data_IF_766693472203
#
_entry.id   IF_766693472203
#
_cell.length_a   1.000
_cell.length_b   1.000
_cell.length_c   1.000
_cell.angle_alpha   90.00
_cell.angle_beta   90.00
_cell.angle_gamma   90.00
#
_symmetry.space_group_name_H-M   'P 1'
#
loop_
_entity.id
_entity.type
_entity.pdbx_description
1 polymer ?
#
# COMPACT_ATOMS: atom_id res chain seq x y z
N UNK A 1 -12.34 21.45 -22.36
CA UNK A 1 -13.06 22.30 -21.25
C UNK A 1 -12.70 22.65 -19.92
N UNK A 2 -11.39 24.05 -19.84
CA UNK A 2 -10.68 24.39 -19.33
C UNK A 2 -11.67 24.53 -17.42
N UNK A 3 -10.55 24.15 -16.90
CA UNK A 3 -11.07 23.93 -15.36
C UNK A 3 -11.96 25.44 -14.54
N UNK A 4 -11.13 26.35 -15.22
CA UNK A 4 -12.07 27.96 -15.22
C UNK A 4 -12.89 28.03 -15.76
N UNK A 5 -12.98 27.61 -16.72
CA UNK A 5 -14.31 27.61 -17.11
C UNK A 5 -15.65 26.97 -17.03
N UNK A 6 -15.26 25.48 -16.08
CA UNK A 6 -16.45 24.14 -15.60
C UNK A 6 -16.95 25.25 -14.32
N UNK A 7 -15.99 25.87 -13.46
CA UNK A 7 -15.92 26.45 -12.26
C UNK A 7 -16.79 27.86 -12.46
N UNK A 8 -16.67 28.93 -13.42
CA UNK A 8 -17.18 30.19 -13.47
C UNK A 8 -18.76 29.85 -14.13
N UNK A 9 -18.98 28.66 -15.13
CA UNK A 9 -20.60 28.02 -15.07
C UNK A 9 -20.88 27.30 -13.93
N UNK A 10 -20.27 26.53 -13.26
CA UNK A 10 -21.29 26.48 -12.09
C UNK A 10 -21.31 27.34 -10.99
N UNK A 11 -20.51 28.52 -10.63
CA UNK A 11 -20.50 29.56 -10.10
C UNK A 11 -21.67 30.42 -10.29
N UNK A 12 -21.74 30.99 -11.77
CA UNK A 12 -22.95 31.15 -12.34
C UNK A 12 -24.51 31.31 -12.12
N UNK A 13 -24.15 29.33 -12.22
CA UNK A 13 -25.46 28.50 -11.67
C UNK A 13 -25.76 28.91 -10.60
N UNK A 14 -24.42 28.81 -9.77
CA UNK A 14 -25.09 28.81 -8.08
C UNK A 14 -25.61 29.89 -7.34
N UNK A 15 -24.49 31.16 -8.20
CA UNK A 15 -25.20 32.35 -7.73
C UNK A 15 -26.49 33.53 -8.44
N UNK A 16 -26.75 32.74 -9.48
CA UNK A 16 -27.36 33.78 -10.77
C UNK A 16 -28.63 33.02 -10.38
N UNK A 17 -28.65 31.72 -10.58
CA UNK A 17 -30.08 30.65 -10.20
C UNK A 17 -30.69 30.63 -8.65
N UNK A 18 -30.01 30.61 -8.02
CA UNK A 18 -30.87 30.79 -6.84
C UNK A 18 -31.55 31.73 -6.18
N UNK A 19 -30.87 33.43 -7.01
CA UNK A 19 -31.12 34.55 -6.07
C UNK A 19 -31.72 35.68 -7.41
N UNK A 20 -31.88 35.94 -8.26
CA UNK A 20 -32.73 36.35 -8.97
C UNK A 20 -33.51 35.84 -10.22
N UNK A 21 -34.57 36.48 -10.41
CA UNK A 21 -35.53 35.66 -11.80
C UNK A 21 -34.78 35.83 -13.19
N UNK A 22 -34.61 34.84 -14.13
CA UNK A 22 -33.69 34.38 -15.30
C UNK A 22 -33.48 35.52 -15.96
N UNK A 23 -33.33 36.28 -16.60
CA UNK A 23 -33.22 36.98 -17.77
C UNK A 23 -33.25 35.92 -18.59
N UNK A 24 -34.20 36.14 -19.80
CA UNK A 24 -34.28 34.91 -20.79
C UNK A 24 -33.45 35.35 -21.79
N UNK A 25 -32.62 34.26 -21.64
CA UNK A 25 -31.77 33.75 -22.77
C UNK A 25 -32.13 33.83 -24.42
N UNK A 26 -31.86 34.77 -25.28
CA UNK A 26 -32.34 34.67 -26.70
C UNK A 26 -32.76 33.33 -27.40
N UNK A 27 -33.65 32.60 -27.51
CA UNK A 27 -33.89 31.19 -27.80
C UNK A 27 -33.98 31.52 -29.53
N UNK A 28 -32.61 30.98 -29.98
CA UNK A 28 -32.71 30.56 -31.12
C UNK A 28 -33.64 29.85 -32.21
N UNK A 29 -34.22 29.08 -31.53
CA UNK A 29 -35.48 28.40 -31.75
C UNK A 29 -36.59 28.49 -31.13
N UNK A 30 -37.82 28.90 -31.38
CA UNK A 30 -39.41 28.81 -30.81
C UNK A 30 -39.56 27.74 -31.05
N UNK A 31 -39.58 27.03 -29.53
CA UNK A 31 -39.69 26.01 -29.00
C UNK A 31 -40.07 26.42 -27.75
N UNK A 32 -41.90 26.27 -27.75
CA UNK A 32 -42.62 26.99 -26.48
C UNK A 32 -42.39 25.34 -25.19
N UNK A 33 -41.55 25.00 -24.58
CA UNK A 33 -41.36 24.25 -23.17
C UNK A 33 -42.46 24.00 -22.02
N UNK A 34 -43.03 23.27 -22.04
CA UNK A 34 -44.30 23.19 -20.50
C UNK A 34 -43.11 24.04 -19.39
N UNK A 35 -43.53 24.58 -18.45
CA UNK A 35 -42.97 24.78 -16.84
C UNK A 35 -42.29 23.62 -16.38
N UNK A 36 -43.21 22.29 -16.75
CA UNK A 36 -42.44 21.03 -16.02
C UNK A 36 -41.55 20.48 -16.94
N UNK A 37 -41.93 20.84 -17.93
CA UNK A 37 -40.40 20.29 -19.49
C UNK A 37 -39.13 21.12 -19.24
N UNK A 38 -39.29 23.23 -19.23
CA UNK A 38 -37.95 23.65 -18.52
C UNK A 38 -37.27 23.20 -17.45
N UNK A 39 -38.26 22.71 -16.26
CA UNK A 39 -37.90 22.18 -15.03
C UNK A 39 -37.06 20.55 -15.23
N UNK A 40 -37.47 19.92 -16.16
CA UNK A 40 -36.78 18.56 -16.11
C UNK A 40 -35.43 18.38 -17.37
N UNK A 41 -35.48 19.80 -17.89
CA UNK A 41 -34.68 20.09 -18.68
C UNK A 41 -32.99 20.39 -18.09
N UNK A 42 -33.77 21.93 -16.80
CA UNK A 42 -32.60 22.04 -16.20
C UNK A 42 -32.43 21.11 -15.40
N UNK A 43 -33.29 20.40 -14.45
CA UNK A 43 -33.06 19.36 -13.72
C UNK A 43 -31.65 17.86 -14.14
N UNK A 44 -31.60 17.83 -15.21
CA UNK A 44 -31.21 16.84 -15.80
C UNK A 44 -29.70 17.87 -16.34
N UNK A 45 -29.79 19.17 -16.98
CA UNK A 45 -28.13 19.36 -17.05
C UNK A 45 -27.90 19.20 -15.60
N UNK A 46 -28.33 19.58 -14.57
CA UNK A 46 -27.41 19.73 -13.29
C UNK A 46 -26.59 18.36 -12.91
N UNK A 47 -27.98 17.25 -13.23
CA UNK A 47 -27.19 16.10 -13.10
C UNK A 47 -25.94 15.53 -13.77
N UNK A 48 -26.10 16.26 -15.37
CA UNK A 48 -24.99 15.72 -16.02
C UNK A 48 -23.88 16.76 -15.45
N UNK A 49 -23.85 17.98 -15.61
CA UNK A 49 -22.73 18.54 -15.16
C UNK A 49 -22.19 18.39 -13.80
N UNK A 50 -23.01 18.01 -12.63
CA UNK A 50 -22.24 17.20 -11.53
C UNK A 50 -21.65 15.85 -12.31
N UNK A 51 -21.99 14.82 -13.07
CA UNK A 51 -21.70 13.58 -13.60
C UNK A 51 -20.26 14.28 -13.59
N UNK A 52 -20.22 14.74 -14.97
CA UNK A 52 -19.14 15.28 -15.49
C UNK A 52 -17.92 15.96 -14.14
N UNK A 53 -18.33 16.93 -14.05
CA UNK A 53 -17.15 16.96 -12.57
C UNK A 53 -16.96 16.01 -11.74
N UNK A 54 -17.71 15.57 -10.94
CA UNK A 54 -17.27 14.40 -9.95
C UNK A 54 -16.02 13.23 -10.57
N UNK A 55 -16.81 12.83 -12.12
CA UNK A 55 -15.72 12.10 -12.75
C UNK A 55 -14.32 13.18 -12.97
N UNK A 56 -14.13 14.30 -13.44
CA UNK A 56 -13.21 15.14 -13.79
C UNK A 56 -12.16 14.73 -12.34
N UNK A 57 -13.12 15.19 -11.11
CA UNK A 57 -12.51 15.19 -10.14
C UNK A 57 -11.81 13.63 -9.53
N UNK A 58 -12.42 13.07 -9.95
CA UNK A 58 -11.70 11.44 -9.90
C UNK A 58 -10.62 11.70 -10.60
N UNK A 59 -10.44 12.14 -11.73
CA UNK A 59 -8.99 11.74 -12.50
C UNK A 59 -8.30 12.35 -12.01
N UNK A 60 -8.27 13.58 -11.85
CA UNK A 60 -7.51 14.64 -11.18
C UNK A 60 -6.78 14.00 -9.91
N UNK A 61 -7.43 13.28 -8.86
CA UNK A 61 -6.96 13.07 -7.49
C UNK A 61 -6.31 11.79 -7.97
N UNK A 62 -6.74 10.63 -9.11
CA UNK A 62 -5.58 10.04 -9.70
C UNK A 62 -4.40 9.94 -10.23
N UNK A 63 -4.53 11.10 -11.12
CA UNK A 63 -3.30 11.97 -11.40
C UNK A 63 -2.35 12.40 -10.54
N UNK A 64 -2.89 13.26 -9.60
CA UNK A 64 -2.28 13.17 -7.79
C UNK A 64 -1.66 12.42 -7.53
N UNK A 65 -2.28 11.20 -7.37
CA UNK A 65 -1.87 9.92 -6.29
C UNK A 65 -0.54 9.58 -7.44
N UNK A 66 -0.82 9.14 -8.97
CA UNK A 66 0.12 8.96 -9.37
C UNK A 66 1.66 9.31 -9.52
N UNK A 67 1.64 11.13 -10.00
CA UNK A 67 2.71 11.60 -9.56
C UNK A 67 3.61 12.14 -8.64
N UNK A 68 2.64 11.84 -7.28
CA UNK A 68 3.37 11.36 -5.89
C UNK A 68 3.94 10.31 -5.65
N UNK A 69 3.69 8.96 -6.51
CA UNK A 69 3.83 7.60 -6.37
C UNK A 69 5.27 7.87 -7.33
N UNK A 70 5.05 8.55 -8.38
CA UNK A 70 5.86 8.66 -9.23
C UNK A 70 7.57 9.28 -8.67
N UNK A 71 7.31 10.17 -8.31
CA UNK A 71 8.41 10.79 -7.34
C UNK A 71 8.90 9.99 -6.23
N UNK A 72 8.08 9.31 -5.57
CA UNK A 72 8.16 8.80 -4.53
C UNK A 72 9.37 7.62 -5.16
N UNK A 73 9.50 7.17 -5.91
CA UNK A 73 9.98 5.96 -6.84
C UNK A 73 11.20 6.60 -7.76
N UNK A 74 11.79 7.99 -7.44
CA UNK A 74 12.86 8.44 -7.80
C UNK A 74 13.89 8.27 -6.70
N UNK A 75 15.07 7.75 -7.09
CA UNK A 75 16.00 7.92 -6.48
C UNK A 75 16.94 8.74 -5.55
N UNK A 76 16.75 10.18 -6.29
CA UNK A 76 17.51 11.35 -5.80
C UNK A 76 16.64 11.89 -4.99
N UNK A 77 15.09 11.92 -4.87
CA UNK A 77 13.94 12.70 -4.38
C UNK A 77 14.55 12.67 -2.64
N UNK A 78 15.28 11.38 -2.33
CA UNK A 78 15.62 11.85 -0.89
C UNK A 78 15.16 12.05 0.47
N UNK A 79 13.69 12.30 0.21
CA UNK A 79 13.06 12.96 1.00
C UNK A 79 11.89 12.01 1.13
N UNK A 80 11.23 11.26 2.23
CA UNK A 80 10.07 10.54 2.26
C UNK A 80 9.07 11.65 2.28
N UNK A 81 7.78 10.63 1.46
CA UNK A 81 6.32 11.42 1.57
C UNK A 81 6.18 12.09 2.97
N UNK A 82 5.48 13.65 2.82
CA UNK A 82 4.93 14.34 4.08
C UNK A 82 3.93 13.18 4.77
N UNK A 83 3.58 12.83 5.87
CA UNK A 83 2.22 12.49 6.38
C UNK A 83 1.28 13.07 6.06
N UNK A 84 0.72 14.06 5.58
CA UNK A 84 -0.18 14.47 5.12
C UNK A 84 -0.39 14.07 3.53
N UNK A 85 0.67 13.84 3.07
CA UNK A 85 0.92 13.56 1.42
C UNK A 85 0.37 11.93 1.53
N UNK A 86 1.22 11.24 2.71
CA UNK A 86 0.57 10.08 2.39
C UNK A 86 -0.68 9.43 3.11
N UNK A 87 -1.32 10.41 3.88
CA UNK A 87 -2.79 10.67 3.85
C UNK A 87 -3.79 10.14 3.32
N UNK A 88 -3.23 11.52 2.48
CA UNK A 88 -3.92 11.88 1.49
C UNK A 88 -4.31 11.19 0.37
N UNK A 89 -2.71 10.23 0.09
CA UNK A 89 -2.52 8.97 -1.08
C UNK A 89 -3.81 7.93 -0.81
N UNK A 90 -3.24 7.25 0.16
CA UNK A 90 -4.43 6.50 0.99
C UNK A 90 -5.51 6.51 0.93
N UNK A 91 -6.10 7.33 1.49
CA UNK A 91 -7.77 7.67 1.05
C UNK A 91 -7.90 7.92 -0.06
N UNK A 92 -7.20 8.32 -0.67
CA UNK A 92 -7.65 8.33 -2.24
C UNK A 92 -7.77 6.93 -2.97
N UNK A 93 -6.59 6.25 -2.80
CA UNK A 93 -6.87 5.09 -3.13
C UNK A 93 -8.11 4.00 -2.39
N UNK A 94 -7.95 4.22 -1.21
CA UNK A 94 -9.24 3.46 -0.58
C UNK A 94 -10.45 3.87 -1.21
N UNK A 95 -10.42 4.80 -1.74
CA UNK A 95 -12.00 5.76 -2.41
C UNK A 95 -11.85 5.28 -3.81
N UNK A 96 -10.81 4.91 -4.71
CA UNK A 96 -10.29 4.79 -5.98
C UNK A 96 -9.49 3.75 -6.42
N UNK A 97 -10.15 2.11 -5.87
CA UNK A 97 -9.53 1.00 -5.72
C UNK A 97 -8.54 0.81 -7.34
N UNK A 98 -9.70 1.61 -8.57
CA UNK A 98 -9.25 1.25 -9.93
C UNK A 98 -7.86 1.22 -9.97
N UNK A 99 -6.74 2.64 -9.28
CA UNK A 99 -5.78 3.24 -9.72
C UNK A 99 -4.81 2.37 -9.37
N UNK A 100 -4.57 1.32 -8.59
CA UNK A 100 -4.13 -0.01 -8.22
C UNK A 100 -3.37 -0.38 -9.42
N UNK A 101 -4.27 -0.20 -10.66
CA UNK A 101 -3.75 -1.45 -11.30
C UNK A 101 -2.73 -0.15 -12.95
N UNK A 102 -2.61 1.22 -12.00
CA UNK A 102 -1.80 2.06 -12.70
C UNK A 102 -0.56 2.56 -11.90
N UNK A 103 -0.52 1.75 -10.70
CA UNK A 103 0.78 1.62 -10.13
C UNK A 103 1.74 1.25 -10.54
N UNK A 104 3.35 2.09 -10.88
CA UNK A 104 4.09 0.93 -11.40
C UNK A 104 4.84 0.24 -9.59
N UNK A 105 4.37 -1.11 -10.07
CA UNK A 105 4.94 -1.92 -9.12
C UNK A 105 6.39 -2.93 -9.39
N UNK A 106 6.87 -2.06 -10.31
CA UNK A 106 8.38 -3.45 -11.05
C UNK A 106 9.12 -3.18 -8.86
N UNK A 107 10.13 -4.00 -9.12
CA UNK A 107 10.93 -4.13 -7.81
C UNK A 107 12.00 -2.77 -7.22
N UNK A 108 12.28 -2.15 -8.18
CA UNK A 108 12.78 -0.80 -8.05
C UNK A 108 11.78 0.47 -7.26
N UNK A 109 11.09 0.19 -8.00
CA UNK A 109 9.36 1.21 -7.54
C UNK A 109 9.32 0.76 -6.02
N UNK A 110 8.95 -0.78 -5.63
CA UNK A 110 8.85 -1.14 -4.12
C UNK A 110 9.56 -0.76 -3.86
N UNK A 111 11.15 -0.90 -3.27
CA UNK A 111 12.23 -0.75 -2.87
C UNK A 111 11.99 0.95 -2.79
N UNK A 112 11.60 1.58 -3.19
CA UNK A 112 11.46 3.24 -3.13
C UNK A 112 10.35 3.65 -2.40
N UNK A 113 8.96 2.91 -2.38
CA UNK A 113 8.16 2.89 -1.67
C UNK A 113 8.58 2.45 -0.14
N UNK A 114 9.16 1.17 -0.10
CA UNK A 114 9.51 0.60 1.08
C UNK A 114 10.23 2.11 1.98
N UNK A 115 11.28 2.48 1.15
CA UNK A 115 12.13 3.54 2.13
C UNK A 115 11.11 5.10 1.94
N UNK A 116 10.60 5.46 1.64
CA UNK A 116 10.34 6.78 0.75
C UNK A 116 8.92 7.01 1.66
N UNK A 117 7.58 5.56 1.36
CA UNK A 117 6.43 6.00 2.16
C UNK A 117 6.02 4.53 2.12
N UNK A 118 6.41 3.96 3.26
CA UNK A 118 6.20 2.58 3.88
C UNK A 118 4.59 3.06 4.17
N UNK A 119 3.70 3.65 4.89
CA UNK A 119 2.22 2.89 5.15
C UNK A 119 1.47 3.05 3.67
N UNK A 120 2.20 3.92 2.23
CA UNK A 120 1.33 3.64 1.42
C UNK A 120 1.55 2.86 0.33
N UNK A 121 2.74 1.80 0.73
CA UNK A 121 2.96 0.26 0.31
C UNK A 121 2.18 -0.54 1.30
N UNK A 122 1.99 -0.47 1.90
CA UNK A 122 1.09 -1.36 2.76
C UNK A 122 -0.03 -1.36 2.54
N UNK A 123 -0.69 0.08 2.50
CA UNK A 123 -2.16 0.33 1.70
C UNK A 123 -2.38 -0.79 -0.11
N UNK A 124 -1.36 -0.53 -0.11
CA UNK A 124 -1.16 -1.27 -1.37
C UNK A 124 -1.42 -2.49 -1.91
N UNK A 125 -0.20 -3.30 -0.71
CA UNK A 125 -0.40 -4.57 -0.25
C UNK A 125 -1.77 -4.94 0.15
N UNK A 126 -2.54 -4.08 1.04
CA UNK A 126 -3.27 -4.74 2.09
C UNK A 126 -4.52 -4.68 0.95
N UNK A 127 -4.72 -3.67 -0.29
CA UNK A 127 -5.80 -3.87 -1.57
C UNK A 127 -5.63 -4.76 -2.29
N UNK A 128 -4.07 -5.41 -2.61
CA UNK A 128 -3.83 -6.17 -3.78
C UNK A 128 -4.55 -7.62 -3.13
N UNK A 129 -5.99 -8.20 -4.55
CA UNK A 129 -6.27 -9.38 -4.00
C UNK A 129 -5.60 -10.85 -4.76
N UNK A 130 -4.84 -10.05 -5.30
CA UNK A 130 -3.63 -12.12 -5.42
C UNK A 130 -2.60 -11.91 -4.58
N UNK A 131 -2.65 -13.29 -4.62
CA UNK A 131 -1.84 -13.75 -2.89
C UNK A 131 -0.09 -13.50 -3.65
N UNK A 132 -0.60 -13.93 -4.78
CA UNK A 132 1.16 -14.14 -5.49
C UNK A 132 1.39 -12.98 -5.69
N UNK A 133 0.43 -11.43 -6.27
CA UNK A 133 1.29 -10.73 -6.17
C UNK A 133 1.65 -9.59 -5.10
N UNK A 134 1.02 -9.74 -3.84
CA UNK A 134 1.15 -9.87 -2.61
C UNK A 134 2.52 -10.38 -2.04
N UNK A 135 2.68 -11.17 -2.24
CA UNK A 135 4.65 -12.50 -1.98
C UNK A 135 5.33 -11.55 -2.99
N UNK A 136 4.86 -10.65 -4.21
CA UNK A 136 6.05 -10.74 -5.04
C UNK A 136 6.58 -9.06 -4.67
N UNK A 137 5.77 -8.31 -4.41
CA UNK A 137 5.48 -7.05 -3.43
C UNK A 137 6.79 -6.75 -2.25
N UNK A 138 5.96 -7.85 -1.29
CA UNK A 138 6.48 -8.02 -0.27
C UNK A 138 8.29 -8.68 -0.36
N UNK A 139 8.19 -9.65 -1.12
CA UNK A 139 9.71 -10.08 -1.37
C UNK A 139 10.88 -8.67 -1.81
N UNK A 140 10.14 -7.92 -2.87
CA UNK A 140 10.39 -7.65 -3.77
C UNK A 140 11.21 -5.80 -2.51
N UNK A 141 10.35 -5.78 -1.69
CA UNK A 141 10.40 -4.80 -0.22
C UNK A 141 11.78 -5.45 0.63
N UNK A 142 11.82 -5.99 0.79
CA UNK A 142 13.15 -7.17 1.79
C UNK A 142 14.63 -6.57 1.12
N UNK A 143 14.96 -5.31 2.36
CA UNK A 143 16.43 -4.94 1.59
C UNK A 143 17.23 -5.46 2.58
N UNK A 144 18.81 -5.45 2.51
CA UNK A 144 19.58 -5.96 3.26
C UNK A 144 20.88 -4.87 3.81
N UNK A 145 21.66 -4.61 4.64
CA UNK A 145 20.83 -4.49 5.66
C UNK A 145 19.50 -3.69 6.01
N UNK A 146 19.10 -4.20 6.86
CA UNK A 146 17.61 -3.76 7.73
C UNK A 146 18.42 -2.74 8.76
N UNK A 147 17.64 -1.18 9.11
CA UNK A 147 17.86 -0.78 10.55
C UNK A 147 16.40 -1.34 11.18
N UNK A 148 16.15 -0.74 12.38
CA UNK A 148 15.48 -1.34 13.28
C UNK A 148 13.96 -1.04 13.31
N UNK A 149 13.74 0.02 12.40
CA UNK A 149 12.37 0.20 12.14
C UNK A 149 11.72 -0.43 10.69
N UNK A 150 12.72 -0.30 9.46
CA UNK A 150 12.48 -0.98 8.74
C UNK A 150 12.18 -2.30 9.05
N UNK A 151 13.10 -3.30 10.12
CA UNK A 151 12.71 -4.68 10.30
C UNK A 151 11.02 -4.61 11.23
N UNK A 152 10.59 -3.98 12.25
CA UNK A 152 9.51 -3.94 12.67
C UNK A 152 8.59 -3.76 11.82
N UNK A 153 8.40 -3.06 10.57
CA UNK A 153 7.63 -2.75 10.13
C UNK A 153 7.29 -3.89 9.31
N UNK A 154 8.24 -4.44 8.47
CA UNK A 154 8.44 -5.35 7.67
C UNK A 154 8.22 -7.03 8.60
N UNK A 155 8.33 -7.30 9.62
CA UNK A 155 8.10 -8.41 10.48
C UNK A 155 6.46 -8.64 10.71
N UNK A 156 5.89 -7.25 11.09
CA UNK A 156 4.62 -6.66 11.23
C UNK A 156 3.62 -7.68 9.90
N UNK A 157 4.44 -6.43 8.58
CA UNK A 157 3.89 -6.81 7.84
C UNK A 157 3.66 -8.04 7.29
N UNK A 158 4.87 -8.78 7.41
CA UNK A 158 4.99 -10.77 7.71
C UNK A 158 4.09 -11.44 8.08
N UNK A 159 3.66 -11.01 9.37
CA UNK A 159 3.24 -11.75 10.05
C UNK A 159 1.06 -11.55 9.75
N UNK A 160 0.91 -10.49 9.64
CA UNK A 160 -0.19 -9.59 9.00
C UNK A 160 -0.70 -10.30 7.53
N UNK A 161 0.57 -10.71 6.86
CA UNK A 161 0.35 -11.29 5.37
C UNK A 161 0.08 -12.89 5.72
N UNK A 162 0.86 -13.49 6.45
CA UNK A 162 1.46 -14.82 6.66
C UNK A 162 0.73 -16.22 5.75
N UNK A 163 -0.77 -15.84 5.44
CA UNK A 163 -0.86 -16.86 4.28
C UNK A 163 -0.58 -16.51 2.99
N UNK A 164 -0.53 -15.43 2.38
CA UNK A 164 0.08 -14.85 1.09
C UNK A 164 1.52 -15.14 1.23
N UNK A 165 2.59 -15.37 2.12
CA UNK A 165 3.60 -15.55 1.75
C UNK A 165 4.05 -16.82 1.66
N UNK A 166 5.48 -16.89 0.51
CA UNK A 166 6.36 -18.25 0.15
C UNK A 166 7.39 -18.08 0.84
N UNK A 167 7.88 -19.68 1.17
CA UNK A 167 8.91 -20.17 1.57
C UNK A 167 10.20 -19.16 0.86
N UNK A 168 9.93 -18.74 -0.01
CA UNK A 168 11.54 -18.19 -0.80
C UNK A 168 11.36 -17.01 -0.36
N UNK A 169 10.04 -15.81 -0.17
CA UNK A 169 10.47 -14.62 0.89
C UNK A 169 10.49 -15.02 2.01
N UNK A 170 10.50 -15.66 2.93
CA UNK A 170 10.90 -16.29 4.25
C UNK A 170 12.34 -16.50 4.54
N UNK A 171 12.86 -17.29 3.56
CA UNK A 171 14.01 -17.13 3.22
C UNK A 171 15.42 -15.79 3.05
N UNK A 172 14.41 -15.20 2.21
CA UNK A 172 15.10 -13.45 2.02
C UNK A 172 14.87 -12.72 2.93
N UNK A 173 13.59 -13.21 3.61
CA UNK A 173 13.63 -12.10 5.19
C UNK A 173 14.83 -12.81 6.33
N UNK A 174 14.84 -14.00 6.57
CA UNK A 174 15.81 -14.67 7.20
C UNK A 174 17.01 -14.43 6.62
N UNK A 175 18.09 -14.10 5.90
CA UNK A 175 19.06 -14.04 4.71
C UNK A 175 19.36 -12.32 5.41
N UNK A 176 18.34 -11.64 5.06
CA UNK A 176 17.98 -9.54 5.74
C UNK A 176 18.59 -9.81 7.35
N UNK A 177 17.41 -10.48 7.84
CA UNK A 177 17.73 -10.79 9.44
C UNK A 177 18.75 -11.04 9.87
N UNK A 178 19.68 -12.15 9.48
CA UNK A 178 20.98 -12.14 9.81
C UNK A 178 22.00 -11.14 9.67
N UNK A 179 22.32 -10.68 7.85
CA UNK A 179 22.51 -9.57 7.29
C UNK A 179 22.64 -8.15 8.68
N UNK A 180 21.54 -8.11 8.84
CA UNK A 180 21.51 -6.86 9.91
C UNK A 180 21.97 -7.34 11.63
N UNK A 181 22.05 -9.07 12.10
CA UNK A 181 22.64 -8.62 12.91
C UNK A 181 23.53 -9.06 12.89
N UNK A 182 24.65 -9.70 11.87
CA UNK A 182 26.16 -9.25 11.75
C UNK A 182 26.41 -7.70 11.69
N UNK A 183 25.39 -6.91 11.06
CA UNK A 183 26.16 -5.72 11.32
C UNK A 183 25.55 -4.69 12.07
N UNK A 184 25.50 -5.26 12.94
CA UNK A 184 25.00 -5.01 15.08
C UNK A 184 26.45 -5.79 15.15
N UNK A 185 27.12 -5.39 16.01
CA UNK A 185 28.07 -5.96 17.09
C UNK A 185 27.68 -6.09 18.48
N UNK A 186 27.45 -7.48 18.49
CA UNK A 186 26.60 -8.10 19.96
C UNK A 186 26.31 -6.87 20.81
N UNK A 187 24.85 -6.98 21.05
CA UNK A 187 24.11 -5.87 21.75
C UNK A 187 22.79 -6.12 21.76
N UNK A 188 21.50 -4.84 22.62
CA UNK A 188 20.23 -5.23 22.88
C UNK A 188 19.69 -5.34 21.43
N UNK A 189 19.69 -4.43 20.24
CA UNK A 189 19.48 -3.95 18.87
C UNK A 189 19.40 -5.72 18.04
N UNK A 190 20.63 -6.05 18.26
CA UNK A 190 20.76 -7.79 17.39
C UNK A 190 19.90 -8.58 18.27
N UNK A 191 19.60 -8.77 19.95
CA UNK A 191 18.79 -9.17 20.43
C UNK A 191 17.27 -9.09 19.95
N UNK A 192 16.71 -7.69 19.47
CA UNK A 192 15.41 -7.94 19.45
C UNK A 192 15.53 -8.14 17.70
N UNK A 193 16.35 -8.07 17.14
CA UNK A 193 16.35 -8.29 15.44
C UNK A 193 15.81 -9.97 15.67
N UNK A 194 16.38 -10.74 16.66
CA UNK A 194 16.77 -12.44 17.08
C UNK A 194 15.35 -12.46 17.33
N UNK A 195 14.73 -11.75 17.98
CA UNK A 195 13.56 -12.17 18.80
C UNK A 195 12.12 -11.98 18.03
N UNK A 196 12.22 -10.41 17.30
CA UNK A 196 11.14 -10.42 16.18
C UNK A 196 10.98 -11.67 15.68
N UNK A 197 12.37 -11.73 14.74
CA UNK A 197 12.56 -12.62 13.44
C UNK A 197 11.73 -14.43 14.03
N UNK A 198 11.99 -14.55 15.11
CA UNK A 198 11.46 -16.21 15.83
C UNK A 198 10.08 -15.89 16.41
N UNK A 199 9.56 -14.68 16.43
CA UNK A 199 7.89 -14.37 15.99
C UNK A 199 7.42 -14.67 14.97
N UNK A 200 8.41 -14.15 13.84
CA UNK A 200 7.60 -14.22 12.29
C UNK A 200 7.84 -15.45 11.93
N UNK A 201 8.43 -16.10 12.59
CA UNK A 201 8.92 -17.61 11.99
C UNK A 201 8.05 -18.26 12.80
N UNK A 202 7.69 -18.37 14.14
CA UNK A 202 6.79 -18.81 14.82
C UNK A 202 5.14 -18.86 14.26
N UNK A 203 4.96 -17.56 13.98
CA UNK A 203 3.30 -17.36 13.26
C UNK A 203 3.43 -17.95 11.79
N UNK A 204 4.58 -18.29 11.03
CA UNK A 204 4.64 -18.71 9.91
C UNK A 204 3.99 -20.47 9.82
N UNK A 205 5.04 -21.10 10.79
CA UNK A 205 5.09 -22.32 11.33
C UNK A 205 3.70 -22.45 12.16
N UNK A 206 3.09 -21.89 12.56
CA UNK A 206 1.80 -21.97 12.98
C UNK A 206 0.30 -22.04 12.12
N UNK A 207 0.72 -21.36 10.98
CA UNK A 207 0.32 -21.12 9.56
C UNK A 207 0.72 -22.78 8.84
N UNK A 208 1.83 -22.92 8.27
CA UNK A 208 2.31 -23.52 7.59
C UNK A 208 3.01 -24.75 8.33
N UNK A 209 2.77 -25.55 8.88
CA UNK A 209 3.54 -26.44 9.65
C UNK A 209 4.89 -27.50 8.75
N UNK A 210 4.48 -27.35 7.14
CA UNK A 210 5.50 -27.93 6.03
C UNK A 210 6.93 -26.87 6.36
N UNK A 211 6.85 -25.81 6.19
CA UNK A 211 7.54 -24.86 6.11
C UNK A 211 8.76 -25.20 7.51
N UNK A 212 8.34 -25.54 8.71
CA UNK A 212 9.38 -26.59 9.62
C UNK A 212 10.48 -27.29 8.28
N UNK A 213 9.81 -28.20 8.21
CA UNK A 213 10.92 -29.10 7.27
C UNK A 213 11.48 -28.57 5.91
N UNK A 214 11.30 -27.56 5.26
CA UNK A 214 11.39 -26.85 4.18
C UNK A 214 12.61 -25.67 4.65
N UNK A 215 12.61 -25.12 5.59
CA UNK A 215 13.55 -24.00 6.31
C UNK A 215 14.31 -24.79 7.38
N UNK A 216 14.00 -26.15 7.73
CA UNK A 216 15.15 -26.65 8.92
C UNK A 216 16.62 -26.59 8.99
N UNK A 217 17.21 -26.35 7.55
CA UNK A 217 18.96 -26.01 7.80
C UNK A 217 18.77 -24.74 7.95
N UNK A 218 18.58 -24.02 7.66
CA UNK A 218 18.80 -22.22 7.42
C UNK A 218 17.95 -21.82 8.97
N UNK A 219 16.68 -22.43 9.06
CA UNK A 219 16.33 -21.82 10.49
C UNK A 219 16.95 -22.56 11.89
N UNK A 220 17.42 -24.01 11.62
CA UNK A 220 17.98 -24.47 12.68
C UNK A 220 19.69 -23.42 12.73
N UNK A 221 20.28 -23.18 11.13
CA UNK A 221 21.51 -22.49 11.40
C UNK A 221 21.40 -21.03 12.51
N UNK A 222 20.48 -20.54 11.74
CA UNK A 222 20.04 -19.10 12.74
C UNK A 222 19.72 -19.25 14.12
N UNK A 223 19.09 -20.07 14.55
CA UNK A 223 18.59 -20.31 16.16
C UNK A 223 19.79 -21.02 16.42
N UNK A 224 21.06 -21.44 15.99
CA UNK A 224 22.27 -22.27 16.75
C UNK A 224 23.01 -21.01 16.72
N UNK A 225 23.05 -20.30 15.83
CA UNK A 225 23.68 -18.74 16.00
C UNK A 225 23.28 -17.93 17.25
N UNK A 226 22.35 -17.82 17.53
CA UNK A 226 21.59 -16.89 18.96
C UNK A 226 20.95 -17.94 19.71
N UNK A 227 22.14 -18.96 20.47
CA UNK A 227 21.50 -19.55 21.06
C UNK A 227 21.19 -18.76 22.60
N UNK A 228 21.77 -17.47 22.64
CA UNK A 228 21.90 -16.41 23.81
C UNK A 228 20.26 -15.99 23.91
N UNK A 229 19.60 -16.56 22.83
CA UNK A 229 17.95 -15.59 22.72
C UNK A 229 17.11 -16.54 23.12
N UNK A 230 16.59 -16.59 24.00
CA UNK A 230 15.58 -17.27 24.68
C UNK A 230 14.87 -17.83 23.25
N UNK A 231 13.92 -16.89 22.88
CA UNK A 231 13.19 -17.09 21.67
C UNK A 231 13.40 -17.83 20.90
N UNK A 232 14.80 -17.59 20.18
CA UNK A 232 15.34 -18.54 19.15
C UNK A 232 16.03 -20.01 19.53
N UNK A 233 15.94 -20.11 20.66
CA UNK A 233 16.47 -21.46 21.08
C UNK A 233 14.68 -22.27 21.39
N UNK A 234 13.44 -21.70 22.10
CA UNK A 234 12.34 -21.98 21.83
C UNK A 234 12.12 -22.49 20.42
N UNK A 235 12.18 -21.68 19.10
CA UNK A 235 11.85 -22.13 17.73
C UNK A 235 12.70 -22.98 17.24
N UNK A 236 14.08 -23.34 17.88
CA UNK A 236 14.87 -24.41 17.41
C UNK A 236 13.98 -25.76 18.01
N UNK A 237 13.66 -26.03 19.06
CA UNK A 237 12.89 -26.77 19.58
C UNK A 237 11.74 -27.29 19.17
N UNK A 238 11.12 -26.17 18.15
CA UNK A 238 9.89 -26.55 17.58
C UNK A 238 10.23 -27.40 16.51
N UNK A 239 11.36 -26.77 15.55
CA UNK A 239 11.99 -27.17 14.03
C UNK A 239 12.27 -28.56 14.39
N UNK A 240 13.35 -29.26 15.55
CA UNK A 240 13.44 -30.68 15.78
C UNK A 240 11.97 -31.20 16.25
N UNK A 241 11.06 -30.85 16.94
CA UNK A 241 9.73 -31.95 17.53
C UNK A 241 8.96 -31.80 16.42
N UNK A 242 8.98 -30.86 15.04
CA UNK A 242 8.01 -31.26 13.81
C UNK A 242 8.94 -32.25 12.69
N UNK A 243 10.01 -32.19 12.42
CA UNK A 243 10.97 -33.02 12.02
C UNK A 243 10.81 -34.62 12.52
N UNK A 244 10.44 -34.82 14.05
CA UNK A 244 10.41 -36.02 14.53
C UNK A 244 9.55 -36.54 14.24
N UNK A 245 8.18 -35.98 13.45
CA UNK A 245 6.89 -36.95 13.53
C UNK A 245 6.35 -36.83 11.93
N UNK A 246 7.25 -36.66 10.89
CA UNK A 246 7.42 -36.92 9.87
C UNK A 246 7.97 -38.06 8.95
N UNK A 247 8.39 -39.07 10.32
CA UNK A 247 8.89 -40.30 9.78
C UNK A 247 8.23 -41.55 10.37
#
# INVERSE_FOLDING_TARGET
MDATAAKAFYDYIATTVVGMPPAPLSRLLSVNFSTAEDARIISDGISRARIIYEQKNKLAQAEYVLAQLAKAAVPTSGTALSPQTMARITATLEQQPEILQSVPLNAENIRMYAKNCWNVLVTIINMTDSSSDVNCIIQSAIVQPMNIVEHNSLAQLLIDQTAAISADTLFKYLNAVEASCRAQQSGSAQVHNVRLASKVFNHALDANSALAETMSIELGSFCLSYTRVKDATDLYRRILTTDSTSL
#
